data_IF_404643583938
#
_entry.id   IF_404643583938
#
_cell.length_a   1.000
_cell.length_b   1.000
_cell.length_c   1.000
_cell.angle_alpha   90.00
_cell.angle_beta   90.00
_cell.angle_gamma   90.00
#
_symmetry.space_group_name_H-M   'P 1'
#
loop_
_entity.id
_entity.type
_entity.pdbx_description
1 polymer ?
#
# COMPACT_ATOMS: atom_id res chain seq x y z
N UNK A 1 6.23 -23.20 21.29
CA UNK A 1 6.18 -22.00 20.37
C UNK A 1 5.70 -20.98 21.07
N UNK A 2 6.72 -19.88 20.69
CA UNK A 2 6.21 -18.49 21.48
C UNK A 2 5.29 -17.65 20.45
N UNK A 3 4.12 -17.35 21.40
CA UNK A 3 3.26 -16.64 20.96
C UNK A 3 3.56 -15.20 20.30
N UNK A 4 3.52 -14.74 19.34
CA UNK A 4 3.92 -13.26 18.77
C UNK A 4 2.64 -12.24 20.13
N UNK A 5 3.07 -11.09 20.76
CA UNK A 5 2.30 -10.53 21.29
C UNK A 5 1.68 -9.32 20.25
N UNK A 6 0.32 -8.48 20.61
CA UNK A 6 0.47 -7.06 19.54
C UNK A 6 1.25 -6.21 19.81
N UNK A 7 2.35 -5.69 20.73
CA UNK A 7 3.31 -4.81 20.89
C UNK A 7 4.61 -5.38 20.47
N UNK A 8 4.62 -6.86 20.35
CA UNK A 8 6.34 -7.27 19.83
C UNK A 8 5.83 -7.24 17.77
N UNK A 9 4.44 -7.28 17.55
CA UNK A 9 3.83 -7.31 16.12
C UNK A 9 4.12 -5.75 15.46
N UNK A 10 4.06 -4.96 16.27
CA UNK A 10 3.92 -3.53 16.16
C UNK A 10 5.16 -3.29 15.49
N UNK A 11 5.99 -3.75 17.25
CA UNK A 11 7.48 -3.34 16.99
C UNK A 11 8.31 -3.95 16.40
N UNK A 12 8.04 -5.14 15.55
CA UNK A 12 8.90 -5.99 14.81
C UNK A 12 8.65 -5.00 13.41
N UNK A 13 7.41 -4.59 12.91
CA UNK A 13 6.56 -4.12 12.01
C UNK A 13 7.47 -2.59 12.01
N UNK A 14 7.41 -1.91 12.68
CA UNK A 14 7.82 -0.93 13.26
C UNK A 14 9.27 -0.75 12.67
N UNK A 15 10.47 -1.56 13.18
CA UNK A 15 11.62 -1.39 13.05
C UNK A 15 12.05 -1.98 12.11
N UNK A 16 11.35 -2.89 11.19
CA UNK A 16 11.35 -2.70 9.98
C UNK A 16 10.93 -2.32 8.64
N UNK A 17 10.50 -0.98 9.35
CA UNK A 17 9.94 -0.05 8.35
C UNK A 17 8.61 -0.11 7.72
N UNK A 18 8.20 -1.44 7.56
CA UNK A 18 6.84 -1.73 7.09
C UNK A 18 5.39 -1.26 7.40
N UNK A 19 4.63 -1.50 6.40
CA UNK A 19 3.10 -0.94 6.36
C UNK A 19 2.51 -1.55 6.76
N UNK A 20 1.29 -1.43 7.82
CA UNK A 20 0.18 -2.94 8.05
C UNK A 20 0.04 -3.54 6.64
N UNK A 21 0.09 -2.61 5.68
CA UNK A 21 -0.64 -3.33 4.59
C UNK A 21 0.38 -4.40 3.77
N UNK A 22 1.61 -4.12 3.78
CA UNK A 22 2.31 -4.28 3.64
C UNK A 22 3.05 -6.11 3.91
N UNK A 23 2.91 -6.03 5.52
CA UNK A 23 2.79 -7.12 6.18
C UNK A 23 1.38 -7.96 6.13
N UNK A 24 0.39 -7.26 6.08
CA UNK A 24 -1.06 -7.87 5.78
C UNK A 24 -1.28 -8.60 4.89
N UNK A 25 -0.64 -8.09 3.40
CA UNK A 25 -0.65 -9.12 2.10
C UNK A 25 0.60 -9.92 1.97
N UNK A 26 2.11 -9.53 2.56
CA UNK A 26 2.22 -10.30 2.38
C UNK A 26 2.40 -12.07 3.24
N UNK A 27 1.52 -11.86 4.13
CA UNK A 27 0.81 -12.81 4.99
C UNK A 27 -0.35 -13.61 4.68
N UNK A 28 -1.00 -12.55 3.70
CA UNK A 28 -2.15 -12.93 3.64
C UNK A 28 -3.20 -13.45 4.86
N UNK A 29 -2.88 -12.25 5.61
CA UNK A 29 -4.50 -11.62 6.51
C UNK A 29 -4.83 -10.62 5.90
N UNK A 30 -5.93 -9.96 6.39
CA UNK A 30 -6.69 -9.08 6.02
C UNK A 30 -5.93 -8.04 7.42
N UNK A 31 -5.96 -6.91 6.24
CA UNK A 31 -5.62 -5.54 7.17
C UNK A 31 -6.00 -5.51 8.46
N UNK A 32 -7.44 -4.68 8.44
CA UNK A 32 -8.09 -4.35 9.41
C UNK A 32 -7.72 -5.60 10.64
N UNK A 33 -7.91 -6.93 10.38
CA UNK A 33 -7.41 -7.85 11.46
C UNK A 33 -6.44 -7.96 11.95
N UNK A 34 -5.03 -6.92 11.05
CA UNK A 34 -3.41 -6.96 11.94
C UNK A 34 -3.71 -5.87 12.23
N UNK A 35 -4.62 -4.70 11.73
CA UNK A 35 -4.82 -3.45 12.72
C UNK A 35 -5.85 -3.60 13.97
N UNK A 36 -6.28 -4.31 14.43
CA UNK A 36 -7.20 -4.55 15.51
C UNK A 36 -6.20 -5.92 16.33
N UNK A 37 -5.84 -6.48 16.07
CA UNK A 37 -4.43 -7.13 16.45
C UNK A 37 -3.59 -6.38 17.11
N UNK A 38 -2.51 -5.42 16.36
CA UNK A 38 -1.48 -4.56 16.60
C UNK A 38 -2.41 -3.71 18.01
N UNK A 39 -3.21 -2.96 17.54
CA UNK A 39 -4.10 -2.14 18.62
C UNK A 39 -4.83 -2.64 20.26
N UNK A 40 -4.51 -4.76 20.15
CA UNK A 40 -4.83 -5.48 21.20
C UNK A 40 -6.82 -5.14 21.58
N UNK A 41 -7.24 -5.47 20.46
CA UNK A 41 -8.95 -5.07 19.91
C UNK A 41 -9.18 -6.44 19.75
N UNK A 42 -8.16 -7.58 19.22
CA UNK A 42 -8.85 -8.47 18.94
C UNK A 42 -7.48 -9.66 18.95
N UNK A 43 -7.43 -11.14 19.37
CA UNK A 43 -6.50 -12.25 19.16
C UNK A 43 -6.44 -12.90 17.69
N UNK A 44 -5.34 -13.61 17.36
CA UNK A 44 -5.35 -13.84 16.07
C UNK A 44 -5.45 -15.42 16.37
N UNK A 45 -5.85 -15.87 15.24
CA UNK A 45 -6.18 -17.23 15.04
C UNK A 45 -3.69 -17.94 14.95
N UNK A 46 -3.66 -19.36 15.34
CA UNK A 46 -2.54 -19.71 15.66
C UNK A 46 -1.66 -19.74 14.39
N UNK A 47 -2.38 -19.84 13.38
CA UNK A 47 -1.89 -19.96 11.99
C UNK A 47 -1.39 -18.52 11.77
N UNK A 48 -2.24 -17.37 12.13
CA UNK A 48 -1.54 -15.98 11.59
C UNK A 48 -0.34 -16.06 12.23
N UNK A 49 -0.53 -15.56 13.50
CA UNK A 49 0.47 -15.42 14.74
C UNK A 49 1.86 -16.25 14.21
N UNK A 50 1.74 -17.79 13.58
CA UNK A 50 2.99 -18.47 13.18
C UNK A 50 3.14 -17.27 11.76
N UNK A 51 2.81 -17.65 10.70
CA UNK A 51 2.67 -16.39 9.81
C UNK A 51 3.57 -15.13 9.94
N UNK A 52 3.15 -14.64 10.62
CA UNK A 52 3.70 -13.19 11.10
C UNK A 52 4.98 -13.21 11.78
N UNK A 53 4.97 -14.38 12.48
CA UNK A 53 6.68 -14.82 13.54
C UNK A 53 7.81 -15.03 12.48
N UNK A 54 6.91 -16.10 11.28
CA UNK A 54 7.77 -16.65 10.33
C UNK A 54 8.01 -15.46 9.35
N UNK A 55 7.27 -14.66 8.54
CA UNK A 55 7.34 -13.50 7.87
C UNK A 55 9.14 -12.36 8.40
N UNK A 56 8.64 -12.00 9.76
CA UNK A 56 9.13 -10.94 10.65
C UNK A 56 10.76 -11.51 10.47
N UNK A 57 10.77 -12.28 10.88
CA UNK A 57 12.06 -13.82 11.09
C UNK A 57 12.87 -13.77 10.15
N UNK A 58 11.80 -13.92 9.00
CA UNK A 58 12.50 -14.08 7.20
C UNK A 58 13.17 -12.75 7.13
N UNK A 59 12.71 -11.62 7.25
CA UNK A 59 12.61 -9.78 7.21
C UNK A 59 14.03 -9.97 8.15
N UNK A 60 14.48 -10.70 8.79
CA UNK A 60 15.56 -10.66 9.89
C UNK A 60 15.26 -9.63 11.37
N UNK A 61 14.42 -9.44 11.66
CA UNK A 61 13.74 -9.65 12.67
C UNK A 61 14.03 -10.42 13.89
N UNK A 62 15.05 -10.14 14.80
CA UNK A 62 15.31 -11.03 15.48
C UNK A 62 14.59 -10.51 17.16
N UNK A 63 13.95 -11.38 17.43
CA UNK A 63 13.24 -10.54 18.92
C UNK A 63 13.75 -11.09 20.49
N UNK A 64 15.24 -10.06 20.00
CA UNK A 64 16.27 -9.99 21.69
C UNK A 64 14.79 -9.37 22.19
N UNK A 65 15.14 -10.37 23.18
CA UNK A 65 14.32 -10.11 24.72
C UNK A 65 14.15 -8.96 24.90
N UNK A 66 13.19 -8.23 24.70
CA UNK A 66 11.78 -6.92 25.04
C UNK A 66 12.84 -6.79 26.58
N UNK A 67 13.53 -5.82 25.98
CA UNK A 67 14.47 -4.75 27.50
C UNK A 67 12.81 -3.86 28.23
N UNK A 68 13.05 -4.63 29.28
CA UNK A 68 11.48 -4.26 30.17
C UNK A 68 11.30 -2.72 30.15
N UNK A 69 11.15 -1.91 29.21
CA UNK A 69 11.75 -0.52 29.57
C UNK A 69 10.56 -0.01 30.57
N UNK A 70 11.27 0.73 31.66
CA UNK A 70 10.42 0.94 32.95
C UNK A 70 9.26 1.57 32.59
N UNK A 71 8.04 1.62 33.04
CA UNK A 71 7.28 1.95 33.18
C UNK A 71 6.82 3.31 33.15
N UNK A 72 7.30 4.39 32.53
CA UNK A 72 7.79 5.52 32.55
C UNK A 72 7.93 6.18 31.51
N UNK A 73 8.31 5.82 30.19
CA UNK A 73 8.08 6.88 28.99
C UNK A 73 7.04 6.92 28.59
N UNK A 74 5.74 7.64 29.30
CA UNK A 74 4.88 8.47 28.72
C UNK A 74 6.04 9.76 27.90
N UNK A 75 5.62 9.39 26.42
CA UNK A 75 6.78 10.17 25.05
C UNK A 75 5.63 11.55 25.81
N UNK A 76 6.58 12.66 26.26
CA UNK A 76 6.08 14.23 26.17
C UNK A 76 6.24 14.50 24.58
N UNK A 77 5.08 14.34 24.09
CA UNK A 77 4.68 14.88 22.98
C UNK A 77 5.59 16.08 22.47
N UNK A 78 6.61 16.02 22.04
CA UNK A 78 7.36 17.59 22.06
C UNK A 78 6.17 17.65 20.77
N UNK A 79 6.13 19.15 21.14
CA UNK A 79 5.48 20.15 20.49
C UNK A 79 5.17 19.82 19.12
N UNK A 80 4.43 19.21 18.67
CA UNK A 80 2.96 19.07 17.58
C UNK A 80 3.67 19.22 16.39
N UNK A 81 4.66 18.34 15.95
CA UNK A 81 5.22 18.54 14.50
C UNK A 81 4.42 18.88 13.87
N UNK A 82 3.90 19.42 12.45
CA UNK A 82 3.12 19.80 11.77
C UNK A 82 2.97 18.56 10.57
N UNK A 83 4.36 17.78 10.98
CA UNK A 83 4.21 16.12 10.06
C UNK A 83 4.60 14.89 11.09
N UNK A 84 4.10 14.05 10.73
CA UNK A 84 4.15 12.85 10.99
C UNK A 84 5.04 11.98 9.82
N UNK A 85 5.57 11.28 10.49
CA UNK A 85 6.64 10.03 9.33
C UNK A 85 6.04 8.70 9.18
N UNK A 86 5.85 8.19 8.14
CA UNK A 86 4.97 7.00 7.83
C UNK A 86 5.94 6.34 6.81
N UNK A 87 6.47 5.33 7.03
CA UNK A 87 7.32 4.67 5.81
C UNK A 87 8.66 5.12 5.24
N UNK A 88 9.04 6.58 5.85
CA UNK A 88 9.71 7.07 5.30
C UNK A 88 8.61 8.08 4.35
N UNK A 89 7.72 8.41 4.25
CA UNK A 89 6.80 9.21 3.79
C UNK A 89 6.50 10.55 5.01
N UNK A 90 6.78 11.91 4.45
CA UNK A 90 6.43 13.04 5.11
C UNK A 90 4.87 12.85 5.28
N UNK A 91 3.65 13.05 6.23
CA UNK A 91 2.69 13.38 6.60
C UNK A 91 2.41 14.32 6.83
N UNK A 92 1.59 14.97 6.26
CA UNK A 92 1.01 16.40 7.09
C UNK A 92 0.12 16.26 8.07
N UNK A 93 -0.05 16.82 9.45
CA UNK A 93 -0.61 16.61 10.57
C UNK A 93 -2.00 16.72 10.60
N UNK A 94 -3.10 16.98 9.47
CA UNK A 94 -4.45 17.02 8.93
C UNK A 94 -4.95 15.96 8.53
N UNK A 95 -3.85 15.00 7.79
CA UNK A 95 -4.12 13.84 7.46
C UNK A 95 -4.44 12.75 8.46
N UNK A 96 -5.85 12.43 8.40
CA UNK A 96 -5.72 10.75 9.48
C UNK A 96 -5.03 9.79 9.18
N UNK A 97 -4.42 9.14 10.70
CA UNK A 97 -3.78 7.98 9.95
C UNK A 97 -4.24 6.70 9.16
N UNK A 98 -5.58 6.51 9.11
CA UNK A 98 -6.18 6.02 8.63
C UNK A 98 -6.17 6.05 6.58
N UNK A 99 -6.08 7.63 6.63
CA UNK A 99 -6.37 7.87 5.37
C UNK A 99 -5.13 7.91 4.80
N UNK A 100 -4.07 8.32 5.46
CA UNK A 100 -2.71 8.44 5.43
C UNK A 100 -2.09 6.88 4.99
N UNK A 101 -2.71 5.80 5.76
CA UNK A 101 -2.38 4.60 5.83
C UNK A 101 -2.88 3.81 4.19
N UNK A 102 -3.99 4.21 4.32
CA UNK A 102 -4.86 3.84 2.57
C UNK A 102 -4.21 4.31 1.77
N UNK A 103 -3.82 5.81 1.42
CA UNK A 103 -2.99 6.32 0.74
C UNK A 103 -2.17 6.11 0.11
N UNK A 104 -0.83 5.44 1.16
CA UNK A 104 0.19 4.62 0.98
C UNK A 104 0.34 2.85 0.83
N UNK A 105 -0.90 2.28 0.59
CA UNK A 105 -1.34 1.26 0.14
C UNK A 105 -1.62 1.35 -1.15
N UNK A 106 -2.81 2.71 -2.00
CA UNK A 106 -2.90 2.38 -2.99
C UNK A 106 -1.36 3.11 -4.15
N UNK A 107 -0.30 3.87 -3.02
CA UNK A 107 0.87 4.17 -3.92
C UNK A 107 1.82 2.78 -3.64
N UNK A 108 1.39 2.08 -3.50
CA UNK A 108 2.10 0.51 -3.36
C UNK A 108 1.73 -0.54 -4.03
N UNK A 109 0.49 0.11 -4.13
CA UNK A 109 -0.45 -1.01 -5.53
C UNK A 109 0.16 -0.23 -6.23
N UNK A 110 0.09 0.61 -6.92
CA UNK A 110 0.09 1.05 -8.47
C UNK A 110 1.67 0.90 -8.20
N UNK A 111 2.95 0.66 -7.53
CA UNK A 111 4.27 0.29 -7.57
C UNK A 111 3.95 -1.17 -8.22
N UNK A 112 3.43 -2.08 -7.77
CA UNK A 112 3.63 -3.50 -7.94
C UNK A 112 2.77 -3.34 -9.05
N UNK A 113 2.06 -2.77 -9.42
CA UNK A 113 1.26 -2.97 -11.10
C UNK A 113 2.46 -2.26 -12.32
N UNK A 114 2.92 -1.15 -11.89
CA UNK A 114 4.38 -0.66 -12.47
C UNK A 114 5.24 -1.81 -12.68
N UNK A 115 5.50 -2.04 -12.01
CA UNK A 115 6.44 -3.26 -12.17
C UNK A 115 6.47 -4.50 -13.18
N UNK A 116 4.86 -5.30 -12.73
CA UNK A 116 4.46 -6.00 -13.67
C UNK A 116 4.48 -5.76 -15.04
N UNK A 117 3.65 -4.99 -15.23
CA UNK A 117 3.86 -3.68 -16.91
C UNK A 117 5.30 -3.46 -17.33
N UNK A 118 6.17 -2.97 -16.61
CA UNK A 118 7.34 -3.00 -16.88
C UNK A 118 8.35 -4.38 -17.26
N UNK A 119 7.88 -5.87 -17.23
CA UNK A 119 8.62 -6.90 -17.08
C UNK A 119 7.45 -7.65 -18.61
N UNK A 120 6.16 -6.79 -19.03
CA UNK A 120 5.26 -7.18 -19.38
C UNK A 120 5.88 -7.22 -21.07
N UNK A 121 6.07 -8.17 -21.92
CA UNK A 121 6.18 -8.57 -23.20
C UNK A 121 5.44 -7.82 -24.26
N UNK A 122 5.85 -6.70 -24.95
CA UNK A 122 4.59 -5.47 -25.82
C UNK A 122 3.94 -6.82 -26.87
N UNK A 123 2.81 -6.97 -27.18
CA UNK A 123 2.46 -7.56 -28.11
C UNK A 123 3.00 -7.34 -29.85
N UNK A 124 3.80 -8.23 -30.50
CA UNK A 124 3.60 -8.56 -31.71
C UNK A 124 2.80 -8.35 -32.97
N UNK A 125 2.91 -7.47 -33.80
CA UNK A 125 1.78 -7.50 -34.73
C UNK A 125 2.18 -8.40 -35.79
N UNK A 126 1.65 -8.75 -37.10
CA UNK A 126 1.52 -9.52 -37.73
C UNK A 126 2.72 -9.40 -39.02
N UNK A 127 3.82 -8.46 -38.36
CA UNK A 127 4.87 -8.34 -39.74
C UNK A 127 5.93 -8.48 -38.12
N UNK A 128 5.98 -9.23 -36.85
CA UNK A 128 7.02 -9.02 -36.19
C UNK A 128 7.28 -7.18 -35.32
N UNK A 129 6.41 -6.18 -35.85
CA UNK A 129 6.75 -5.32 -35.39
C UNK A 129 6.02 -5.01 -33.78
N UNK A 130 6.58 -4.27 -33.15
CA UNK A 130 5.59 -3.86 -31.77
C UNK A 130 4.42 -2.86 -32.50
N UNK A 131 3.13 -3.43 -32.08
CA UNK A 131 1.86 -3.23 -32.18
C UNK A 131 1.68 -1.16 -31.37
N UNK A 132 1.85 -0.23 -31.79
CA UNK A 132 1.30 0.83 -31.73
C UNK A 132 0.35 1.15 -30.92
N UNK A 133 -0.48 0.46 -30.90
CA UNK A 133 -1.55 0.75 -30.41
C UNK A 133 -1.71 0.14 -28.82
N UNK A 134 -0.97 -1.20 -28.77
CA UNK A 134 -1.04 -2.05 -27.38
C UNK A 134 0.17 -1.29 -26.59
N UNK A 135 1.07 -0.48 -27.34
CA UNK A 135 2.40 0.29 -26.65
C UNK A 135 1.80 1.33 -25.96
N UNK A 136 1.21 2.18 -27.33
CA UNK A 136 0.19 3.31 -26.71
C UNK A 136 -0.75 3.12 -25.41
N UNK A 137 -1.40 2.37 -25.56
CA UNK A 137 -2.65 1.94 -24.43
C UNK A 137 -1.80 1.62 -23.11
N UNK A 138 -0.46 0.33 -23.24
CA UNK A 138 0.40 0.16 -22.18
C UNK A 138 0.73 1.38 -21.47
N UNK A 139 1.51 1.51 -22.61
CA UNK A 139 2.48 3.44 -21.74
C UNK A 139 1.61 4.79 -20.86
N UNK A 140 0.46 4.18 -21.61
CA UNK A 140 -1.20 5.22 -21.14
C UNK A 140 -1.30 4.91 -19.71
N UNK A 141 -1.54 3.28 -19.64
CA UNK A 141 -1.69 3.34 -18.04
C UNK A 141 -0.22 3.25 -17.38
N UNK A 142 0.76 2.82 -17.49
CA UNK A 142 1.60 3.11 -16.57
C UNK A 142 1.85 4.40 -16.31
N UNK A 143 2.05 5.44 -17.78
CA UNK A 143 2.11 6.97 -17.15
C UNK A 143 0.71 7.50 -16.40
N UNK A 144 -0.46 6.79 -15.88
CA UNK A 144 -1.47 7.05 -15.00
C UNK A 144 -1.04 7.08 -13.67
N UNK A 145 -0.58 5.55 -13.92
CA UNK A 145 0.03 4.66 -12.17
C UNK A 145 1.03 5.90 -12.11
N UNK A 146 2.11 6.37 -12.73
CA UNK A 146 2.66 7.11 -12.10
C UNK A 146 2.65 8.23 -11.75
N UNK A 147 1.24 8.63 -12.08
CA UNK A 147 0.88 10.61 -12.00
C UNK A 147 0.06 10.23 -11.22
N UNK A 148 -0.48 8.77 -10.64
CA UNK A 148 -1.27 9.18 -9.31
C UNK A 148 -0.43 8.89 -8.06
N UNK A 149 0.87 8.14 -8.08
CA UNK A 149 2.02 8.08 -6.99
C UNK A 149 2.34 9.59 -6.74
N UNK A 150 2.59 10.19 -8.04
CA UNK A 150 2.90 11.85 -7.69
C UNK A 150 1.82 12.36 -6.47
N UNK A 151 0.52 12.23 -7.28
CA UNK A 151 -0.81 12.89 -6.77
C UNK A 151 -0.79 12.59 -5.27
N UNK A 152 -0.47 11.36 -4.94
CA UNK A 152 -0.37 10.44 -3.44
C UNK A 152 0.74 11.52 -2.38
N UNK A 153 1.94 11.24 -3.07
CA UNK A 153 2.98 12.27 -2.57
C UNK A 153 2.51 13.46 -2.09
N UNK A 154 1.66 14.26 -2.99
CA UNK A 154 1.03 15.73 -2.65
C UNK A 154 -0.01 15.57 -1.74
N UNK A 155 -0.80 14.86 -1.82
CA UNK A 155 -1.70 14.59 -0.74
C UNK A 155 -1.33 14.30 0.42
N UNK A 156 -0.35 13.33 1.08
CA UNK A 156 0.66 13.41 1.94
C UNK A 156 1.21 14.23 2.57
N UNK A 157 1.53 15.08 1.74
CA UNK A 157 2.44 16.27 2.17
C UNK A 157 1.44 17.33 2.26
N UNK A 158 0.29 17.40 2.58
CA UNK A 158 -0.59 18.35 2.42
C UNK A 158 -0.26 19.35 1.40
N UNK A 159 0.13 19.11 0.30
CA UNK A 159 0.41 20.02 -1.05
C UNK A 159 -1.17 20.23 -1.88
N UNK A 160 -1.73 19.37 -1.46
CA UNK A 160 -3.35 18.97 -2.24
C UNK A 160 -4.41 17.57 -1.70
N UNK A 161 -5.21 18.72 -1.41
CA UNK A 161 -6.59 18.30 -0.87
C UNK A 161 -6.57 16.74 -1.55
N UNK A 162 -6.98 15.56 -0.49
CA UNK A 162 -7.65 14.24 -1.20
C UNK A 162 -8.88 14.75 -2.05
N UNK A 163 -8.35 14.74 -3.15
CA UNK A 163 -9.23 14.94 -4.02
C UNK A 163 -10.60 13.45 -4.04
N UNK A 164 -11.43 13.19 -3.09
CA UNK A 164 -12.16 12.56 -3.41
C UNK A 164 -13.31 12.42 -4.49
N UNK A 165 -13.13 12.95 -5.60
CA UNK A 165 -13.71 12.99 -7.37
C UNK A 165 -13.68 11.57 -7.49
N UNK A 166 -15.07 11.18 -7.21
CA UNK A 166 -15.46 9.62 -7.05
C UNK A 166 -15.30 9.45 -8.80
N UNK A 167 -14.48 8.54 -9.23
CA UNK A 167 -14.07 7.96 -10.76
C UNK A 167 -15.67 7.58 -11.01
N UNK A 168 -15.72 8.61 -11.86
CA UNK A 168 -17.06 9.20 -12.92
C UNK A 168 -17.23 8.11 -13.74
N UNK A 169 -18.77 7.90 -14.02
CA UNK A 169 -19.01 6.80 -15.18
C UNK A 169 -18.95 7.38 -16.19
N UNK A 170 -18.58 6.50 -17.40
CA UNK A 170 -18.34 7.11 -18.57
C UNK A 170 -19.08 8.16 -19.26
N UNK A 171 -19.75 8.19 -19.18
CA UNK A 171 -20.30 9.80 -19.38
C UNK A 171 -20.08 10.97 -18.46
N UNK A 172 -19.27 10.96 -17.89
CA UNK A 172 -18.62 12.20 -17.19
C UNK A 172 -16.98 12.85 -17.64
N UNK A 173 -16.19 12.08 -18.25
CA UNK A 173 -15.06 12.39 -18.80
C UNK A 173 -14.78 13.45 -19.22
N UNK A 174 -14.49 14.83 -18.81
CA UNK A 174 -14.41 15.95 -19.03
C UNK A 174 -13.21 16.28 -19.05
N UNK A 175 -11.86 15.35 -18.35
CA UNK A 175 -10.95 16.43 -18.62
C UNK A 175 -9.64 15.07 -18.56
N UNK A 176 -8.57 15.11 -19.02
CA UNK A 176 -7.64 14.57 -19.00
C UNK A 176 -7.35 13.60 -18.15
N UNK A 177 -7.57 14.21 -16.52
CA UNK A 177 -7.48 13.65 -15.21
C UNK A 177 -8.75 12.61 -15.06
N UNK A 178 -9.59 13.09 -15.40
CA UNK A 178 -10.80 12.04 -15.41
C UNK A 178 -10.46 10.89 -16.11
N UNK A 179 -9.92 10.81 -17.44
CA UNK A 179 -9.75 9.78 -18.38
C UNK A 179 -8.77 9.12 -17.79
N UNK A 180 -7.30 9.41 -17.10
CA UNK A 180 -6.02 8.58 -15.97
C UNK A 180 -7.18 7.76 -14.93
N UNK A 181 -7.95 8.78 -14.72
CA UNK A 181 -8.62 8.19 -13.07
C UNK A 181 -9.38 6.57 -13.45
N UNK A 182 -10.00 6.84 -14.65
CA UNK A 182 -11.48 6.20 -15.21
C UNK A 182 -10.24 4.68 -15.78
N UNK A 183 -9.30 5.07 -16.11
CA UNK A 183 -8.20 3.74 -16.68
C UNK A 183 -7.24 3.09 -15.37
N UNK A 184 -6.63 3.91 -14.37
CA UNK A 184 -6.25 3.48 -13.38
C UNK A 184 -7.42 1.87 -12.46
N UNK A 185 -8.76 2.63 -12.50
CA UNK A 185 -9.61 2.26 -12.07
C UNK A 185 -10.32 0.92 -12.75
N UNK A 186 -10.11 0.90 -14.11
CA UNK A 186 -10.39 -0.39 -14.95
C UNK A 186 -8.53 -1.05 -15.21
N UNK A 187 -8.17 -1.05 -14.85
CA UNK A 187 -6.62 -1.54 -14.83
C UNK A 187 -7.00 -2.29 -13.80
N UNK A 188 -7.09 -1.71 -12.08
CA UNK A 188 -7.22 -2.59 -11.08
C UNK A 188 -7.83 -3.71 -11.20
N UNK A 189 -9.53 -3.64 -12.05
CA UNK A 189 -10.18 -4.78 -12.37
C UNK A 189 -9.90 -6.02 -13.10
N UNK A 190 -8.72 -5.90 -13.85
CA UNK A 190 -8.66 -6.88 -15.42
C UNK A 190 -8.09 -7.98 -14.27
N UNK A 191 -8.09 -8.40 -13.50
CA UNK A 191 -7.81 -9.60 -12.97
C UNK A 191 -8.76 -10.64 -12.26
N UNK A 192 -10.55 -10.53 -12.78
CA UNK A 192 -11.28 -11.23 -12.30
C UNK A 192 -11.70 -11.80 -13.65
N UNK A 193 -11.24 -11.44 -14.80
CA UNK A 193 -12.32 -11.53 -16.01
C UNK A 193 -11.05 -13.13 -17.32
N UNK A 194 -9.96 -13.56 -16.37
CA UNK A 194 -8.52 -14.19 -17.23
C UNK A 194 -8.90 -15.82 -16.72
N UNK A 195 -9.74 -16.16 -15.92
CA UNK A 195 -9.78 -17.26 -14.71
C UNK A 195 -10.61 -18.36 -15.49
N UNK A 196 -11.75 -17.37 -16.40
CA UNK A 196 -12.80 -18.54 -16.59
C UNK A 196 -12.87 -19.15 -17.95
N UNK A 197 -12.01 -19.66 -18.74
CA UNK A 197 -12.39 -20.28 -19.60
C UNK A 197 -11.40 -22.09 -19.85
N UNK A 198 -12.36 -22.77 -19.45
CA UNK A 198 -11.36 -23.90 -19.46
C UNK A 198 -12.74 -24.86 -19.99
#
# INVERSE_FOLDING_TARGET
MQILSPSEATQARESLGMSQAHVARAVGLNRSYLSQFEGGKRVLEDRWQTALREYFSGEGWESAQVIKMPPGSTKSLPAASPFATIDGFVIAAHIEPDEAEALLEEYYIAGDLMELMADTNLELGFFGEISLKSAFWQSGQYIALAVRQLQIIRILRGQEAASTTPITKEGQLKTLGHVYGYIAFLGGNIDNSITQSS
#
